data_IF_825118555720
#
_entry.id   IF_825118555720
#
_cell.length_a   1.000
_cell.length_b   1.000
_cell.length_c   1.000
_cell.angle_alpha   90.00
_cell.angle_beta   90.00
_cell.angle_gamma   90.00
#
_symmetry.space_group_name_H-M   'P 1'
#
loop_
_entity.id
_entity.type
_entity.pdbx_description
1 polymer ?
#
# COMPACT_ATOMS: atom_id res chain seq x y z
N UNK A 1 -14.36 22.31 -6.71
CA UNK A 1 -15.81 21.38 -6.82
C UNK A 1 -15.89 20.57 -5.20
N UNK A 2 -14.60 19.99 -5.26
CA UNK A 2 -14.58 19.34 -4.15
C UNK A 2 -15.22 19.48 -3.24
N UNK A 3 -14.88 20.61 -2.02
CA UNK A 3 -15.21 20.56 -0.67
C UNK A 3 -16.79 20.15 -0.78
N UNK A 4 -17.85 20.48 -1.09
CA UNK A 4 -18.93 20.64 -1.70
C UNK A 4 -19.74 18.75 -1.28
N UNK A 5 -18.99 17.59 -2.19
CA UNK A 5 -18.68 16.78 -1.75
C UNK A 5 -18.45 15.51 -0.74
N UNK A 6 -17.31 16.27 -0.45
CA UNK A 6 -17.23 15.57 1.50
C UNK A 6 -17.82 15.92 1.86
N UNK A 7 -18.83 16.91 2.39
CA UNK A 7 -20.07 17.21 3.27
C UNK A 7 -20.89 16.43 3.46
N UNK A 8 -21.03 15.62 2.09
CA UNK A 8 -22.27 15.35 2.26
C UNK A 8 -22.06 13.62 2.38
N UNK A 9 -21.16 12.98 2.31
CA UNK A 9 -20.08 11.82 2.42
C UNK A 9 -19.77 11.68 4.13
N UNK A 10 -19.29 12.65 4.68
CA UNK A 10 -19.24 13.30 6.20
C UNK A 10 -20.73 13.14 6.91
N UNK A 11 -21.95 13.46 6.14
CA UNK A 11 -23.09 13.15 6.90
C UNK A 11 -23.83 12.09 6.58
N UNK A 12 -23.21 11.04 6.02
CA UNK A 12 -23.38 9.27 6.14
C UNK A 12 -22.89 8.68 6.82
N UNK A 13 -21.31 9.47 7.76
CA UNK A 13 -21.21 8.80 8.92
C UNK A 13 -21.22 9.39 9.97
N UNK A 14 -21.46 8.88 10.86
CA UNK A 14 -21.34 9.68 12.13
C UNK A 14 -20.24 9.70 12.83
N UNK A 15 -19.82 10.85 12.38
CA UNK A 15 -18.23 10.79 12.40
C UNK A 15 -17.79 12.42 12.87
N UNK A 16 -17.18 12.38 14.39
CA UNK A 16 -16.73 13.81 14.30
C UNK A 16 -15.38 14.79 14.07
N UNK A 17 -15.29 15.59 13.56
CA UNK A 17 -13.96 16.02 12.94
C UNK A 17 -13.14 16.36 14.30
N UNK A 18 -12.48 15.55 14.76
CA UNK A 18 -11.30 16.09 15.98
C UNK A 18 -9.88 16.42 15.44
N UNK A 19 -10.08 17.61 15.40
CA UNK A 19 -8.54 18.32 14.86
C UNK A 19 -7.40 18.09 16.01
N UNK A 20 -6.35 16.95 16.01
CA UNK A 20 -5.21 17.28 16.52
C UNK A 20 -4.12 17.62 16.30
N UNK A 21 -3.48 19.03 17.01
CA UNK A 21 -2.16 19.44 16.60
C UNK A 21 -0.90 18.46 16.86
N UNK A 22 -0.38 17.94 16.37
CA UNK A 22 0.66 17.51 16.41
C UNK A 22 1.22 16.03 15.94
N UNK A 23 1.18 15.17 17.10
CA UNK A 23 1.35 13.58 16.82
C UNK A 23 0.39 12.66 16.62
N UNK A 24 -0.36 13.05 16.41
CA UNK A 24 -1.81 12.39 15.85
C UNK A 24 -1.64 11.93 14.69
N UNK A 25 -1.03 13.11 13.75
CA UNK A 25 -1.09 12.49 12.37
C UNK A 25 0.11 11.93 11.97
N UNK A 26 0.76 11.40 13.27
CA UNK A 26 2.13 10.91 12.86
C UNK A 26 1.77 9.55 12.36
N UNK A 27 0.99 8.53 12.76
CA UNK A 27 0.15 7.19 12.74
C UNK A 27 -0.44 7.45 10.89
N UNK A 28 -1.03 8.51 10.22
CA UNK A 28 -1.74 8.79 9.29
C UNK A 28 -0.34 8.74 8.56
N UNK A 29 0.36 9.78 8.53
CA UNK A 29 1.52 9.92 7.71
C UNK A 29 2.51 8.89 7.83
N UNK A 30 3.00 7.95 8.81
CA UNK A 30 3.48 6.75 8.79
C UNK A 30 3.31 6.14 7.66
N UNK A 31 1.49 5.94 7.84
CA UNK A 31 0.72 5.29 7.08
C UNK A 31 0.64 5.03 5.72
N UNK A 32 0.79 6.93 5.16
CA UNK A 32 0.40 7.37 3.95
C UNK A 32 1.78 6.86 2.92
N UNK A 33 3.29 6.68 3.39
CA UNK A 33 4.15 6.72 3.04
C UNK A 33 4.44 5.21 2.10
N UNK A 34 3.32 4.55 2.59
CA UNK A 34 3.68 2.90 2.28
C UNK A 34 3.41 2.83 0.66
N UNK A 35 2.64 3.73 0.33
CA UNK A 35 1.88 3.78 -1.12
C UNK A 35 2.95 4.28 -2.09
N UNK A 36 3.60 5.12 -1.89
CA UNK A 36 4.52 5.86 -2.80
C UNK A 36 5.56 5.34 -3.37
N UNK A 37 5.65 3.74 -2.78
CA UNK A 37 6.75 3.06 -3.56
C UNK A 37 6.60 2.74 -4.77
N UNK A 38 6.70 2.96 -6.07
CA UNK A 38 6.72 1.65 -7.08
C UNK A 38 6.74 0.60 -7.30
N UNK A 39 5.49 -0.09 -7.43
CA UNK A 39 6.26 -1.60 -7.00
C UNK A 39 7.38 -2.30 -7.95
N UNK A 40 8.52 -1.87 -7.15
CA UNK A 40 10.00 -2.42 -7.13
C UNK A 40 9.52 -3.56 -8.79
N UNK A 41 9.62 -3.10 -10.03
CA UNK A 41 9.36 -3.98 -11.39
C UNK A 41 11.06 -5.13 -11.29
N UNK A 42 10.59 -6.27 -10.96
CA UNK A 42 11.71 -6.89 -10.92
C UNK A 42 12.04 -7.78 -12.70
N UNK A 43 12.86 -7.60 -12.73
CA UNK A 43 12.65 -8.30 -14.33
C UNK A 43 13.10 -10.07 -13.82
N UNK A 44 12.16 -10.99 -14.32
CA UNK A 44 12.39 -12.53 -14.58
C UNK A 44 13.62 -12.93 -14.81
N UNK A 45 14.57 -13.33 -13.97
CA UNK A 45 15.37 -13.66 -14.74
C UNK A 45 15.16 -14.89 -15.35
N UNK A 46 15.50 -15.10 -16.48
CA UNK A 46 15.55 -16.54 -16.97
C UNK A 46 16.90 -17.79 -16.61
N UNK A 47 16.16 -18.36 -15.83
CA UNK A 47 16.92 -19.99 -14.60
C UNK A 47 16.84 -20.90 -15.89
N UNK A 48 18.04 -20.62 -16.59
CA UNK A 48 18.41 -22.03 -17.55
C UNK A 48 18.47 -23.28 -16.41
N UNK A 49 17.45 -24.36 -15.84
CA UNK A 49 17.27 -25.10 -14.93
C UNK A 49 18.25 -26.37 -15.58
N UNK A 50 19.73 -26.59 -15.31
CA UNK A 50 20.53 -27.71 -15.64
C UNK A 50 19.83 -28.80 -15.24
N UNK A 51 19.83 -29.93 -16.08
CA UNK A 51 19.08 -31.09 -15.86
C UNK A 51 18.79 -32.39 -14.96
N UNK A 52 20.54 -31.74 -14.23
CA UNK A 52 20.45 -32.14 -13.49
C UNK A 52 19.99 -31.79 -12.26
N UNK A 53 19.16 -31.03 -12.11
CA UNK A 53 18.71 -29.92 -11.00
C UNK A 53 17.48 -30.13 -11.06
N UNK A 54 16.52 -30.67 -12.00
CA UNK A 54 15.61 -31.48 -11.71
C UNK A 54 15.12 -32.94 -11.19
N UNK A 55 16.00 -33.13 -11.37
CA UNK A 55 16.46 -34.87 -11.08
C UNK A 55 16.68 -34.95 -9.63
N UNK A 56 17.26 -34.39 -8.57
CA UNK A 56 17.32 -33.57 -7.75
C UNK A 56 15.76 -33.56 -6.57
N UNK A 57 14.76 -33.07 -7.75
CA UNK A 57 13.99 -31.95 -6.78
C UNK A 57 12.91 -32.78 -6.27
N UNK A 58 12.68 -34.07 -7.91
CA UNK A 58 11.65 -34.95 -7.76
C UNK A 58 11.76 -36.51 -6.89
N UNK A 59 13.06 -36.24 -5.99
CA UNK A 59 13.48 -37.45 -5.25
C UNK A 59 13.13 -37.20 -4.17
#
# INVERSE_FOLDING_TARGET
MWKRRWIELLSDYECEIKYHSGKANVVADALSKKERLKPRRVRAMSMTIQPGLKAKILE
#
